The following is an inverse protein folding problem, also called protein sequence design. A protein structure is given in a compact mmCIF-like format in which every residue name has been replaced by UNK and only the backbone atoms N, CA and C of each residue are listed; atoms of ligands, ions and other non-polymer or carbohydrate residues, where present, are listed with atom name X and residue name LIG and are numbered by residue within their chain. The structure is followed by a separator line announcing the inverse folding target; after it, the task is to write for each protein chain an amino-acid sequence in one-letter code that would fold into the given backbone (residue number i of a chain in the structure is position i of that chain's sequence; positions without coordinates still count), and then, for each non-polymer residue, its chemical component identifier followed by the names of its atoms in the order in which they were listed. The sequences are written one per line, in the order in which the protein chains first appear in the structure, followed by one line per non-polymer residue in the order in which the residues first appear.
data_IF_960274260999
#
_entry.id   IF_960274260999
#
_cell.length_a   1.000
_cell.length_b   1.000
_cell.length_c   1.000
_cell.angle_alpha   90.00
_cell.angle_beta   90.00
_cell.angle_gamma   90.00
#
_symmetry.space_group_name_H-M   'P 1'
#
loop_
_entity.id
_entity.type
_entity.pdbx_description
1 polymer ?
#
# COMPACT_ATOMS: atom_id res chain seq x y z
N UNK A 1 -1.88 -0.09 10.04
CA UNK A 1 -2.24 1.21 10.66
C UNK A 1 -2.56 2.12 9.89
N UNK A 2 -3.49 3.51 9.47
CA UNK A 2 -3.33 4.11 8.35
C UNK A 2 -2.79 5.69 8.43
N UNK A 3 -1.70 5.65 7.64
CA UNK A 3 -0.54 7.02 7.89
C UNK A 3 -1.08 7.73 6.58
N UNK A 4 -0.61 9.15 6.95
CA UNK A 4 -0.68 10.03 6.18
C UNK A 4 0.81 10.26 5.24
N UNK A 5 0.78 10.61 4.10
CA UNK A 5 1.53 10.79 3.04
C UNK A 5 2.97 11.31 3.30
N UNK A 6 2.75 12.21 4.15
CA UNK A 6 3.90 13.21 4.52
C UNK A 6 4.82 12.16 5.86
N UNK A 7 3.94 11.43 6.40
CA UNK A 7 4.77 10.34 7.80
C UNK A 7 4.95 9.48 6.89
N UNK A 8 5.10 8.79 5.72
CA UNK A 8 5.61 7.71 5.11
C UNK A 8 6.91 7.22 5.96
N UNK A 9 6.99 6.17 6.69
CA UNK A 9 8.69 5.89 6.74
C UNK A 9 9.48 5.35 5.41
N UNK A 10 10.57 6.06 5.49
CA UNK A 10 11.76 6.01 4.15
C UNK A 10 11.99 4.43 4.09
N UNK A 11 11.75 3.82 4.86
CA UNK A 11 12.40 2.25 5.33
C UNK A 11 10.95 1.46 4.43
N UNK A 12 10.02 2.05 4.30
CA UNK A 12 8.63 1.45 3.90
C UNK A 12 9.13 0.03 2.59
N UNK A 13 8.20 -0.82 2.49
CA UNK A 13 8.81 -1.97 1.50
C UNK A 13 7.37 -1.78 0.29
N UNK A 14 6.42 -1.45 1.33
CA UNK A 14 5.12 -1.59 0.74
C UNK A 14 4.12 -0.56 1.20
N UNK A 15 3.26 0.66 -0.01
CA UNK A 15 2.41 1.69 0.21
C UNK A 15 2.05 1.34 -0.42
N UNK A 16 0.41 1.67 0.52
CA UNK A 16 -0.91 1.05 -0.34
C UNK A 16 -1.87 2.22 -0.30
N UNK A 17 -2.20 3.29 -1.20
CA UNK A 17 -2.84 4.42 -1.30
C UNK A 17 -4.16 4.38 -2.13
N UNK A 18 -4.99 5.07 -1.51
CA UNK A 18 -5.79 5.47 -3.02
C UNK A 18 -5.18 5.81 -4.37
N UNK A 19 -5.89 5.78 -5.59
CA UNK A 19 -5.49 5.86 -6.91
C UNK A 19 -4.41 8.00 -6.88
N UNK A 20 -5.89 8.30 -5.97
CA UNK A 20 -5.42 9.81 -6.14
C UNK A 20 -4.23 10.61 -5.64
N UNK A 21 -4.02 9.33 -4.55
CA UNK A 21 -2.81 9.70 -3.85
C UNK A 21 -1.39 9.33 -3.78
N UNK A 22 -1.12 7.95 -5.02
CA UNK A 22 -0.55 7.39 -5.03
C UNK A 22 0.82 8.07 -5.80
N UNK A 23 0.76 9.10 -6.56
CA UNK A 23 1.52 9.73 -7.31
C UNK A 23 1.90 10.48 -6.01
N UNK A 24 1.52 11.18 -5.29
CA UNK A 24 2.30 12.04 -4.26
C UNK A 24 3.09 10.59 -3.01
N UNK A 25 2.52 9.55 -2.76
CA UNK A 25 3.41 8.15 -2.37
C UNK A 25 4.59 7.95 -2.46
N UNK A 26 4.63 8.21 -3.99
CA UNK A 26 5.44 7.78 -4.92
C UNK A 26 6.90 8.55 -4.36
N UNK A 27 6.39 10.59 -5.18
CA UNK A 27 7.10 11.14 -4.53
C UNK A 27 7.89 10.92 -3.28
N UNK A 28 7.38 10.46 -1.92
CA UNK A 28 7.82 10.54 -0.68
C UNK A 28 9.03 9.26 -0.56
N UNK A 29 8.30 7.98 -1.30
CA UNK A 29 9.21 6.77 -0.64
C UNK A 29 9.46 5.93 -2.54
N UNK A 30 9.95 6.77 -3.18
CA UNK A 30 10.01 6.36 -4.73
C UNK A 30 10.39 4.87 -4.71
N UNK A 31 11.54 4.39 -3.50
CA UNK A 31 12.15 3.22 -3.54
C UNK A 31 11.13 1.46 -2.77
N UNK A 32 9.32 2.22 -2.54
CA UNK A 32 8.55 1.52 -1.96
C UNK A 32 8.19 0.79 -3.49
N UNK A 33 7.39 -0.22 -2.59
CA UNK A 33 6.41 -0.42 -3.97
C UNK A 33 4.74 -0.06 -3.77
N UNK A 34 4.39 0.41 -4.88
CA UNK A 34 3.00 1.24 -4.34
C UNK A 34 2.05 0.31 -4.89
N UNK A 35 0.70 0.11 -4.34
CA UNK A 35 -0.34 -0.20 -4.92
C UNK A 35 -1.55 0.65 -4.90
N UNK A 36 -2.14 0.90 -5.54
CA UNK A 36 -3.28 1.53 -6.11
C UNK A 36 -4.96 1.28 -5.77
N UNK A 37 -5.70 1.66 -4.48
CA UNK A 37 -6.34 1.23 -4.78
C UNK A 37 -7.96 1.75 -5.13
N UNK A 38 -9.08 1.53 -5.67
CA UNK A 38 -10.08 3.08 -5.74
C UNK A 38 -11.32 3.05 -4.31
N UNK A 39 -11.32 2.13 -3.74
CA UNK A 39 -11.88 2.12 -2.59
C UNK A 39 -11.70 0.73 -1.65
N UNK A 40 -10.82 1.27 -0.74
CA UNK A 40 -10.25 0.92 0.49
C UNK A 40 -10.90 -0.27 1.72
N UNK A 41 -12.55 0.30 1.50
CA UNK A 41 -13.29 -0.15 2.13
C UNK A 41 -14.43 -1.14 2.08
N UNK A 42 -14.21 -1.42 0.36
CA UNK A 42 -15.25 -2.01 -0.71
C UNK A 42 -14.99 -3.06 -1.57
N UNK A 43 -13.36 -2.93 -1.83
CA UNK A 43 -12.66 -3.87 -2.78
C UNK A 43 -12.71 -4.37 -2.91
N UNK A 44 -12.76 -6.17 -3.11
CA UNK A 44 -12.50 -7.69 -2.69
C UNK A 44 -10.60 -7.28 -3.11
N UNK A 45 -10.17 -6.42 -3.79
CA UNK A 45 -8.95 -6.33 -3.84
C UNK A 45 -7.98 -6.62 -2.27
N UNK A 46 -8.51 -6.03 -1.25
CA UNK A 46 -8.05 -6.03 0.46
C UNK A 46 -7.76 -7.54 0.37
N UNK A 47 -8.86 -8.27 0.57
CA UNK A 47 -8.67 -10.04 0.62
C UNK A 47 -7.69 -10.06 0.23
N UNK A 48 -7.73 -9.75 -1.80
CA UNK A 48 -6.63 -11.02 -2.43
C UNK A 48 -5.39 -10.31 -1.58
N UNK A 49 -4.79 -9.08 -1.59
CA UNK A 49 -3.97 -8.80 -0.93
C UNK A 49 -3.35 -9.11 0.05
N UNK A 50 -4.03 -9.13 1.21
CA UNK A 50 -4.07 -10.40 2.78
C UNK A 50 -3.76 -11.19 2.45
N UNK A 51 -3.98 -11.99 1.19
CA UNK A 51 -4.18 -13.67 1.05
C UNK A 51 -3.00 -13.75 0.72
N UNK A 52 -2.50 -13.13 -0.14
CA UNK A 52 -0.97 -13.53 -0.80
C UNK A 52 0.01 -13.10 0.11
N UNK A 53 -0.05 -11.73 0.81
CA UNK A 53 0.90 -11.22 1.80
C UNK A 53 0.73 -12.77 3.03
N UNK A 54 -0.28 -13.41 3.51
CA UNK A 54 -0.51 -14.19 4.00
C UNK A 54 0.27 -15.34 4.00
N UNK A 55 0.07 -15.60 2.26
CA UNK A 55 1.18 -17.11 1.68
C UNK A 55 2.65 -16.91 2.12
N UNK A 56 3.08 -15.87 1.75
CA UNK A 56 4.25 -15.45 1.49
C UNK A 56 5.39 -15.60 2.86
N UNK A 57 3.88 -15.72 4.28
CA UNK A 57 5.26 -15.73 5.41
C UNK A 57 4.95 -17.34 5.83
N UNK A 58 4.35 -18.03 5.14
CA UNK A 58 4.61 -19.84 5.64
C UNK A 58 5.79 -20.51 4.56
N UNK A 59 6.33 -19.99 4.35
CA UNK A 59 7.72 -20.62 3.32
C UNK A 59 9.07 -20.16 4.36
#
# INVERSE_FOLDING_TARGET
TNTAINQLPKDAQLVITQKKLTDRAIKQTPNAIHISVDNFLNSPRYEELLNNLKKDDQA
#
